data_IF_625175940716
#
_entry.id   IF_625175940716
#
_cell.length_a   1.000
_cell.length_b   1.000
_cell.length_c   1.000
_cell.angle_alpha   90.00
_cell.angle_beta   90.00
_cell.angle_gamma   90.00
#
_symmetry.space_group_name_H-M   'P 1'
#
loop_
_entity.id
_entity.type
_entity.pdbx_description
1 polymer ?
#
# COMPACT_ATOMS: atom_id res chain seq x y z
N UNK A 1 8.85 -17.19 4.37
CA UNK A 1 10.15 -17.36 4.93
C UNK A 1 11.15 -17.01 4.03
N UNK A 2 10.82 -17.59 2.46
CA UNK A 2 11.28 -17.35 1.21
C UNK A 2 11.78 -15.30 1.22
N UNK A 3 11.03 -14.78 0.58
CA UNK A 3 10.91 -13.57 1.01
C UNK A 3 12.06 -12.23 1.61
N UNK A 4 11.69 -13.17 2.89
CA UNK A 4 12.90 -12.75 3.87
C UNK A 4 14.32 -12.90 3.92
N UNK A 5 14.28 -14.13 3.32
CA UNK A 5 16.18 -14.98 2.99
C UNK A 5 16.59 -14.26 1.35
N UNK A 6 15.23 -14.26 0.27
CA UNK A 6 15.60 -13.07 -1.16
C UNK A 6 16.22 -12.00 -0.45
N UNK A 7 15.32 -11.08 0.16
CA UNK A 7 16.29 -9.46 0.93
C UNK A 7 17.37 -9.73 1.52
N UNK A 8 17.27 -10.72 2.65
CA UNK A 8 18.64 -10.56 3.03
C UNK A 8 20.43 -11.43 2.47
N UNK A 9 19.48 -12.63 1.01
CA UNK A 9 20.79 -12.53 0.72
C UNK A 9 21.26 -11.39 -0.81
N UNK A 10 19.90 -10.41 -0.93
CA UNK A 10 20.44 -9.32 -2.41
C UNK A 10 20.86 -8.47 -0.95
N UNK A 11 21.35 -8.16 0.06
CA UNK A 11 21.27 -6.76 0.99
C UNK A 11 20.32 -5.89 0.61
N UNK A 12 19.14 -6.44 0.94
CA UNK A 12 18.22 -5.05 0.41
C UNK A 12 17.94 -4.15 1.55
N UNK A 13 18.57 -3.07 1.45
CA UNK A 13 18.99 -2.11 2.44
C UNK A 13 16.96 -1.39 2.95
N UNK A 14 16.16 -1.25 2.05
CA UNK A 14 15.09 -1.20 2.28
C UNK A 14 13.64 -1.83 1.47
N UNK A 15 12.89 -1.80 1.92
CA UNK A 15 11.33 -2.59 1.23
C UNK A 15 10.73 -1.30 1.22
N UNK A 16 9.66 -0.74 0.47
CA UNK A 16 8.74 0.27 0.13
C UNK A 16 7.41 -0.64 -0.70
N UNK A 17 6.63 -0.31 0.27
CA UNK A 17 5.80 -0.83 -0.13
C UNK A 17 4.52 0.08 -0.55
N UNK A 18 3.75 0.05 -2.42
CA UNK A 18 3.04 1.11 -2.91
C UNK A 18 1.92 0.99 -3.32
N UNK A 19 0.90 -0.08 -1.90
CA UNK A 19 -0.18 -0.55 -2.44
C UNK A 19 -1.56 0.33 -2.61
N UNK A 20 -2.57 0.14 -3.09
CA UNK A 20 -3.64 1.18 -3.38
C UNK A 20 -3.81 1.57 -2.21
N UNK A 21 -4.32 3.22 -2.44
CA UNK A 21 -4.92 3.58 -0.75
C UNK A 21 -6.21 3.79 -0.94
N UNK A 22 -6.95 2.22 -0.82
CA UNK A 22 -7.82 2.08 -0.31
C UNK A 22 -7.99 0.66 0.56
N UNK A 23 -8.83 0.56 1.24
CA UNK A 23 -9.15 -0.94 2.35
C UNK A 23 -8.25 -1.48 2.23
N UNK A 24 -8.43 -2.67 0.93
CA UNK A 24 -7.50 -3.88 0.83
C UNK A 24 -6.15 -3.57 0.88
N UNK A 25 -5.48 -2.28 -0.06
CA UNK A 25 -4.18 -1.71 -0.68
C UNK A 25 -3.54 -1.42 1.14
N UNK A 26 -4.55 -1.51 2.44
CA UNK A 26 -4.17 -0.93 3.43
C UNK A 26 -4.11 -2.30 4.53
N UNK A 27 -4.71 -3.31 4.64
CA UNK A 27 -4.83 -4.86 5.22
C UNK A 27 -3.49 -5.08 4.45
N UNK A 28 -3.39 -5.19 3.06
CA UNK A 28 -1.95 -5.71 2.78
C UNK A 28 -0.59 -5.63 3.11
N UNK A 29 -0.78 -3.86 3.68
CA UNK A 29 0.57 -2.92 4.10
C UNK A 29 0.73 -3.69 5.49
N UNK A 30 -0.08 -3.80 6.26
CA UNK A 30 -0.48 -4.18 7.50
C UNK A 30 0.26 -5.76 7.72
N UNK A 31 -0.40 -6.69 7.08
CA UNK A 31 0.39 -8.10 6.40
C UNK A 31 1.42 -8.10 6.29
N UNK A 32 2.18 -7.59 5.61
CA UNK A 32 3.34 -7.00 5.28
C UNK A 32 4.35 -6.82 6.48
N UNK A 33 3.72 -5.95 6.64
CA UNK A 33 4.53 -5.19 8.34
C UNK A 33 4.77 -6.16 9.18
N UNK A 34 3.54 -7.03 9.29
CA UNK A 34 3.89 -7.88 10.14
C UNK A 34 4.47 -9.46 9.67
N UNK A 35 4.27 -9.49 8.43
CA UNK A 35 5.27 -10.93 8.26
C UNK A 35 6.75 -10.32 8.26
N UNK A 36 7.06 -9.04 8.36
CA UNK A 36 8.57 -8.24 8.51
C UNK A 36 8.66 -8.19 9.93
N UNK A 37 8.31 -7.78 10.83
CA UNK A 37 8.40 -7.04 11.92
C UNK A 37 7.79 -7.96 13.39
N UNK A 38 7.02 -9.11 12.88
CA UNK A 38 6.30 -9.76 13.67
C UNK A 38 5.09 -9.16 14.57
N UNK A 39 4.60 -8.50 14.36
CA UNK A 39 3.10 -7.73 14.77
C UNK A 39 2.08 -8.59 14.59
N UNK A 40 1.67 -8.98 15.93
CA UNK A 40 0.09 -9.59 16.09
C UNK A 40 -1.23 -8.59 16.13
N UNK A 41 -1.02 -7.45 15.55
CA UNK A 41 -2.67 -6.55 14.76
C UNK A 41 -3.42 -7.52 14.19
N UNK A 42 -4.57 -7.78 14.99
CA UNK A 42 -5.61 -8.40 14.06
C UNK A 42 -6.11 -7.55 13.34
N UNK A 43 -5.91 -7.25 11.73
CA UNK A 43 -6.13 -6.89 10.69
C UNK A 43 -7.24 -6.17 10.13
N UNK A 44 -7.82 -7.88 10.53
CA UNK A 44 -9.53 -7.91 10.02
C UNK A 44 -10.32 -7.09 10.99
N UNK A 45 -10.13 -6.92 12.41
CA UNK A 45 -11.10 -6.51 13.30
C UNK A 45 -10.81 -4.95 13.51
N UNK A 46 -9.65 -4.55 12.17
CA UNK A 46 -9.74 -2.87 12.21
C UNK A 46 -11.06 -2.00 11.12
N UNK A 47 -11.19 -1.05 11.70
CA UNK A 47 -11.87 -0.22 10.87
C UNK A 47 -11.00 0.72 9.81
N UNK A 48 -11.71 1.09 8.93
CA UNK A 48 -10.88 1.42 7.88
C UNK A 48 -9.97 3.24 8.23
N UNK A 49 -10.22 3.54 8.95
CA UNK A 49 -9.98 4.82 9.61
C UNK A 49 -8.54 4.70 10.31
N UNK A 50 -8.90 3.37 10.90
CA UNK A 50 -7.66 3.14 11.52
C UNK A 50 -6.44 2.27 10.95
N UNK A 51 -6.97 1.43 9.89
CA UNK A 51 -5.96 0.56 8.95
C UNK A 51 -5.34 1.71 8.38
N UNK A 52 -6.18 2.97 7.66
CA UNK A 52 -5.33 3.96 7.46
C UNK A 52 -4.49 4.88 8.24
N UNK A 53 -5.21 5.33 8.91
CA UNK A 53 -4.11 5.68 10.26
C UNK A 53 -2.65 4.93 10.50
N UNK A 54 -3.05 3.52 10.32
CA UNK A 54 -1.54 2.64 11.30
C UNK A 54 -0.48 2.72 10.00
N UNK A 55 -1.42 2.53 8.85
CA UNK A 55 -0.49 2.99 7.39
C UNK A 55 0.40 4.07 7.12
N UNK A 56 -0.38 5.39 7.63
CA UNK A 56 0.16 6.39 7.17
C UNK A 56 1.50 7.02 8.50
N UNK A 57 1.43 5.92 9.42
CA UNK A 57 2.61 6.07 10.93
C UNK A 57 3.97 5.11 10.09
N UNK A 58 3.66 4.15 9.14
CA UNK A 58 4.97 3.61 8.82
C UNK A 58 5.31 4.07 7.93
N UNK A 59 6.93 4.37 7.85
CA UNK A 59 8.13 5.05 7.46
C UNK A 59 8.28 4.74 5.65
N UNK A 60 8.08 3.06 6.01
CA UNK A 60 8.35 2.26 4.94
C UNK A 60 7.25 2.22 3.54
N UNK A 61 6.14 2.70 3.31
CA UNK A 61 4.81 2.65 2.63
C UNK A 61 5.12 4.25 2.08
N UNK A 62 4.50 4.33 0.41
CA UNK A 62 4.39 5.35 -0.10
C UNK A 62 2.85 5.05 -0.83
N UNK A 63 1.89 6.38 -0.03
CA UNK A 63 0.55 6.02 -0.58
C UNK A 63 0.55 7.40 -2.09
N UNK A 64 -0.13 6.46 -2.97
CA UNK A 64 -1.18 7.23 -3.42
C UNK A 64 -2.18 8.51 -3.21
N UNK A 65 -2.08 9.72 -3.82
CA UNK A 65 -3.44 10.64 -3.26
C UNK A 65 -4.51 10.37 -3.83
N UNK A 66 -4.77 9.66 -4.92
CA UNK A 66 -5.93 8.76 -5.14
C UNK A 66 -6.24 7.68 -4.83
N UNK A 67 -6.49 6.71 -5.43
CA UNK A 67 -7.31 5.40 -5.78
C UNK A 67 -5.73 4.57 -6.02
N UNK A 68 -5.35 4.81 -6.55
CA UNK A 68 -3.77 4.35 -6.85
C UNK A 68 -2.77 4.68 -7.42
N UNK A 69 -1.84 4.47 -7.95
CA UNK A 69 -0.12 5.42 -8.65
C UNK A 69 -1.02 5.24 -10.32
N UNK A 70 -1.68 4.74 -10.48
CA UNK A 70 -1.95 5.32 -12.10
C UNK A 70 -3.02 6.02 -12.05
N UNK A 71 -4.08 6.21 -10.95
CA UNK A 71 -5.17 7.42 -11.46
C UNK A 71 -3.76 9.15 -10.85
N UNK A 72 -3.03 8.78 -10.44
CA UNK A 72 -2.06 10.33 -9.69
C UNK A 72 -1.36 10.07 -11.14
N UNK A 73 -0.89 8.71 -12.05
CA UNK A 73 -0.16 9.09 -13.23
C UNK A 73 -1.16 10.02 -14.46
N UNK A 74 -2.10 9.60 -14.49
CA UNK A 74 -3.08 9.93 -15.04
C UNK A 74 -3.99 11.41 -14.90
N UNK A 75 -3.90 11.83 -13.60
CA UNK A 75 -3.83 13.46 -13.40
C UNK A 75 -3.23 14.23 -13.63
N UNK A 76 -1.52 13.44 -13.70
CA UNK A 76 -0.47 14.49 -13.61
C UNK A 76 -0.38 14.60 -15.12
N UNK A 77 -0.45 13.79 -16.16
CA UNK A 77 -0.17 13.65 -17.32
C UNK A 77 -1.45 14.51 -17.81
N UNK A 78 -2.39 15.07 -17.11
CA UNK A 78 -3.84 15.42 -17.91
C UNK A 78 -4.37 14.63 -18.90
N UNK A 79 -4.03 13.51 -18.52
CA UNK A 79 -4.95 12.30 -19.19
C UNK A 79 -6.37 12.08 -18.52
N UNK A 80 -7.06 13.19 -18.37
CA UNK A 80 -8.63 13.11 -17.52
C UNK A 80 -9.40 12.23 -19.02
N UNK A 81 -9.32 10.85 -18.84
CA UNK A 81 -10.66 10.02 -19.70
C UNK A 81 -11.41 10.95 -19.19
N UNK A 82 -11.88 11.58 -20.38
CA UNK A 82 -13.34 12.04 -20.44
C UNK A 82 -13.95 10.79 -20.76
N UNK A 83 -14.04 9.86 -20.23
CA UNK A 83 -15.24 9.07 -20.67
C UNK A 83 -16.73 9.05 -20.05
N UNK A 84 -16.58 10.11 -21.49
CA UNK A 84 -18.26 10.36 -22.19
C UNK A 84 -18.97 9.32 -21.47
N UNK A 85 -20.00 9.52 -20.41
CA UNK A 85 -20.84 8.19 -19.82
C UNK A 85 -21.88 7.75 -21.35
N UNK A 86 -20.79 6.34 -21.64
CA UNK A 86 -21.72 4.91 -22.14
C UNK A 86 -23.01 4.91 -21.89
N UNK A 87 -24.11 6.08 -22.36
CA UNK A 87 -25.56 5.33 -22.02
C UNK A 87 -26.23 4.09 -21.83
#
# INVERSE_FOLDING_TARGET
>A
RLLRLILDKNQVKELRSIFDNDKQGHKYTQWLHRYFHGDTTDVESLSNDELRNKVRKLKTVELSENKDWNDDLKISCGICSSTEDGQ
#
